data_IF_098409968857
#
_entry.id   IF_098409968857
#
_cell.length_a   1.000
_cell.length_b   1.000
_cell.length_c   1.000
_cell.angle_alpha   90.00
_cell.angle_beta   90.00
_cell.angle_gamma   90.00
#
_symmetry.space_group_name_H-M   'P 1'
#
loop_
_entity.id
_entity.type
_entity.pdbx_description
1 polymer ?
#
# COMPACT_ATOMS: atom_id res chain seq x y z
N UNK A 1 -54.41 -29.50 77.13
CA UNK A 1 -53.98 -30.13 75.77
C UNK A 1 -54.60 -29.49 74.61
N UNK A 2 -53.84 -29.48 73.45
CA UNK A 2 -54.23 -29.73 72.23
C UNK A 2 -55.30 -28.88 71.69
N UNK A 3 -54.78 -27.78 70.94
CA UNK A 3 -54.00 -27.82 69.59
C UNK A 3 -54.45 -26.43 68.85
N UNK A 4 -53.47 -25.76 68.84
CA UNK A 4 -52.60 -24.70 67.94
C UNK A 4 -52.13 -24.76 66.69
N UNK A 5 -52.29 -26.19 65.85
CA UNK A 5 -51.70 -26.12 64.69
C UNK A 5 -51.96 -26.02 63.31
N UNK A 6 -53.28 -25.40 62.97
CA UNK A 6 -54.18 -25.17 62.13
C UNK A 6 -53.61 -23.99 61.44
N UNK A 7 -53.34 -22.67 61.88
CA UNK A 7 -53.21 -21.45 62.07
C UNK A 7 -51.64 -21.28 60.86
N UNK A 8 -50.65 -22.19 61.85
CA UNK A 8 -48.60 -21.62 61.14
C UNK A 8 -49.27 -22.48 59.47
N UNK A 9 -49.72 -24.01 59.32
CA UNK A 9 -50.17 -24.39 57.91
C UNK A 9 -50.80 -23.70 56.69
N UNK A 10 -51.36 -22.61 57.09
CA UNK A 10 -52.08 -21.40 56.16
C UNK A 10 -51.12 -20.52 56.06
N UNK A 11 -50.30 -19.96 57.02
CA UNK A 11 -49.45 -18.44 56.97
C UNK A 11 -47.71 -19.13 55.97
N UNK A 12 -47.76 -20.51 56.43
CA UNK A 12 -46.72 -21.08 55.45
C UNK A 12 -47.01 -21.16 53.87
N UNK A 13 -48.11 -21.21 53.73
CA UNK A 13 -48.44 -21.75 51.89
C UNK A 13 -49.05 -20.48 51.62
N UNK A 14 -49.76 -19.29 52.33
CA UNK A 14 -49.82 -18.40 51.28
C UNK A 14 -48.12 -17.64 51.29
N UNK A 15 -47.49 -17.65 52.40
CA UNK A 15 -46.07 -17.20 51.93
C UNK A 15 -45.57 -18.08 51.51
N UNK A 16 -45.15 -19.06 50.93
CA UNK A 16 -44.79 -19.96 49.43
C UNK A 16 -45.15 -19.42 48.24
N UNK A 17 -46.75 -19.09 48.19
CA UNK A 17 -47.36 -18.80 46.99
C UNK A 17 -46.20 -17.38 46.45
N UNK A 18 -46.26 -16.70 47.81
CA UNK A 18 -46.15 -15.13 47.41
C UNK A 18 -44.45 -14.85 46.87
N UNK A 19 -43.18 -15.83 47.72
CA UNK A 19 -42.18 -16.13 47.31
C UNK A 19 -42.35 -16.81 45.67
N UNK A 20 -42.85 -17.71 45.18
CA UNK A 20 -42.44 -18.14 44.50
C UNK A 20 -42.70 -17.31 43.09
N UNK A 21 -44.27 -16.26 43.02
CA UNK A 21 -44.58 -15.22 42.35
C UNK A 21 -43.30 -14.75 42.07
N UNK A 22 -42.58 -13.69 43.20
CA UNK A 22 -41.54 -13.00 43.32
C UNK A 22 -40.72 -13.41 42.01
N UNK A 23 -40.06 -14.71 42.57
CA UNK A 23 -38.87 -15.47 41.69
C UNK A 23 -39.04 -15.69 40.70
N UNK A 24 -40.36 -16.16 40.17
CA UNK A 24 -40.84 -16.01 38.52
C UNK A 24 -40.40 -14.66 38.60
N UNK A 25 -40.82 -13.78 38.64
CA UNK A 25 -40.69 -12.09 38.07
C UNK A 25 -39.61 -11.72 38.14
N UNK A 26 -38.77 -12.38 38.91
CA UNK A 26 -37.06 -11.91 39.26
C UNK A 26 -36.54 -12.67 38.34
N UNK A 27 -37.33 -14.14 38.17
CA UNK A 27 -36.53 -14.36 36.88
C UNK A 27 -36.51 -14.42 35.36
N UNK A 28 -37.66 -13.74 35.19
CA UNK A 28 -38.35 -13.40 34.02
C UNK A 28 -37.45 -12.04 33.23
N UNK A 29 -37.27 -11.70 34.66
CA UNK A 29 -36.30 -9.83 34.70
C UNK A 29 -35.05 -9.97 34.10
N UNK A 30 -34.38 -11.41 34.97
CA UNK A 30 -32.73 -11.68 34.60
C UNK A 30 -32.56 -12.17 33.45
N UNK A 31 -33.66 -12.97 32.70
CA UNK A 31 -33.92 -13.74 31.82
C UNK A 31 -33.71 -12.73 30.49
N UNK A 32 -34.73 -11.72 30.26
CA UNK A 32 -34.66 -10.39 29.52
C UNK A 32 -33.41 -9.87 29.14
N UNK A 33 -33.09 -9.42 30.86
CA UNK A 33 -31.11 -8.76 30.47
C UNK A 33 -30.11 -9.97 29.74
N UNK A 34 -30.46 -11.10 30.34
CA UNK A 34 -29.20 -11.67 30.15
C UNK A 34 -29.69 -12.25 27.76
N UNK A 35 -30.42 -12.38 27.47
CA UNK A 35 -31.05 -12.93 26.34
C UNK A 35 -30.33 -11.04 25.58
N UNK A 36 -30.57 -9.65 26.17
CA UNK A 36 -30.45 -8.93 25.81
C UNK A 36 -28.81 -8.65 25.38
N UNK A 37 -27.86 -8.65 26.75
CA UNK A 37 -26.65 -8.90 26.82
C UNK A 37 -26.40 -10.17 25.50
N UNK A 38 -26.92 -11.20 25.29
CA UNK A 38 -26.26 -11.93 24.41
C UNK A 38 -26.42 -11.64 23.35
N UNK A 39 -26.99 -10.66 22.91
CA UNK A 39 -27.87 -10.58 21.60
C UNK A 39 -26.59 -9.56 21.24
N UNK A 40 -26.40 -8.73 22.16
CA UNK A 40 -25.40 -7.21 22.16
C UNK A 40 -24.07 -7.85 21.31
N UNK A 41 -23.51 -9.20 21.98
CA UNK A 41 -22.52 -9.93 21.52
C UNK A 41 -22.43 -10.55 20.77
N UNK A 42 -23.39 -10.89 19.78
CA UNK A 42 -23.52 -11.70 18.73
C UNK A 42 -23.34 -10.92 17.74
N UNK A 43 -24.02 -9.37 17.61
CA UNK A 43 -23.96 -8.20 16.84
C UNK A 43 -22.79 -7.79 16.66
N UNK A 44 -21.92 -7.54 17.68
CA UNK A 44 -20.81 -6.84 17.63
C UNK A 44 -19.63 -7.89 17.11
N UNK A 45 -19.92 -9.07 17.52
CA UNK A 45 -18.95 -10.41 16.82
C UNK A 45 -19.47 -10.42 15.47
N UNK A 46 -20.42 -10.40 14.71
CA UNK A 46 -20.96 -10.40 13.83
C UNK A 46 -20.56 -8.75 12.54
N UNK A 47 -20.55 -8.11 13.20
CA UNK A 47 -20.16 -6.34 12.78
C UNK A 47 -18.22 -6.56 12.55
N UNK A 48 -17.53 -7.11 13.69
CA UNK A 48 -16.41 -7.11 13.71
C UNK A 48 -15.74 -8.20 12.67
N UNK A 49 -16.17 -9.10 12.11
CA UNK A 49 -16.28 -9.96 11.23
C UNK A 49 -15.82 -9.01 9.58
N UNK A 50 -17.10 -8.67 9.89
CA UNK A 50 -17.26 -7.96 8.55
C UNK A 50 -16.28 -6.38 8.56
N UNK A 51 -15.88 -5.77 9.77
CA UNK A 51 -15.11 -4.85 9.41
C UNK A 51 -13.50 -5.05 9.08
N UNK A 52 -13.16 -6.32 9.64
CA UNK A 52 -11.80 -7.44 9.75
C UNK A 52 -11.83 -7.55 8.12
N UNK A 53 -12.97 -7.73 7.12
CA UNK A 53 -12.69 -8.04 5.91
C UNK A 53 -12.62 -6.72 4.94
N UNK A 54 -13.75 -6.18 5.40
CA UNK A 54 -13.63 -4.71 4.97
C UNK A 54 -12.17 -3.91 5.14
N UNK A 55 -11.59 -4.19 6.02
CA UNK A 55 -10.28 -3.85 5.87
C UNK A 55 -9.16 -4.36 5.32
N UNK A 56 -9.64 -5.81 5.29
CA UNK A 56 -8.24 -6.54 4.22
C UNK A 56 -8.79 -6.58 2.41
N UNK A 57 -9.92 -6.01 2.07
CA UNK A 57 -10.58 -5.36 0.78
C UNK A 57 -9.68 -4.16 0.87
N UNK A 58 -9.92 -3.35 1.72
CA UNK A 58 -9.15 -1.69 1.47
C UNK A 58 -7.52 -1.80 1.48
N UNK A 59 -6.77 -2.84 2.10
CA UNK A 59 -4.95 -3.32 2.22
C UNK A 59 -5.51 -4.01 0.67
N UNK A 60 -5.86 -4.59 0.13
CA UNK A 60 -5.45 -5.18 -1.19
C UNK A 60 -5.30 -4.26 -1.94
N UNK A 61 -6.50 -3.49 -2.31
CA UNK A 61 -6.32 -1.97 -3.08
C UNK A 61 -5.14 -0.58 -2.58
N UNK A 62 -4.68 -0.71 -1.76
CA UNK A 62 -3.07 -0.29 -2.00
C UNK A 62 -2.15 -1.35 -1.75
N UNK A 63 -2.17 -2.10 -1.63
CA UNK A 63 -1.23 -3.52 -2.37
C UNK A 63 -1.07 -3.73 -3.62
N UNK A 64 -2.17 -3.61 -4.85
CA UNK A 64 -2.49 -3.56 -5.87
C UNK A 64 -1.79 -2.40 -6.57
N UNK A 65 -2.09 -1.07 -5.95
CA UNK A 65 -1.45 -0.01 -6.44
C UNK A 65 -0.16 0.32 -6.11
N UNK A 66 0.37 -0.23 -5.37
CA UNK A 66 2.15 -0.19 -5.04
C UNK A 66 2.89 -1.46 -6.00
N UNK A 67 1.79 -2.44 -5.81
CA UNK A 67 2.70 -3.65 -7.22
C UNK A 67 2.55 -2.82 -9.06
N UNK A 68 1.85 -2.18 -8.92
CA UNK A 68 1.65 -1.22 -10.04
C UNK A 68 2.41 -0.65 -10.63
N UNK A 69 2.73 0.38 -9.48
CA UNK A 69 4.01 1.27 -9.35
C UNK A 69 5.19 0.52 -9.44
N UNK A 70 5.14 -0.73 -8.96
CA UNK A 70 6.51 -1.20 -8.46
C UNK A 70 6.80 -1.87 -10.26
N UNK A 71 5.82 -2.10 -10.89
CA UNK A 71 5.56 -2.73 -12.20
C UNK A 71 6.11 -2.06 -13.61
N UNK A 72 5.62 -0.43 -13.26
CA UNK A 72 6.08 0.46 -13.94
C UNK A 72 7.59 0.84 -14.03
N UNK A 73 7.97 0.84 -12.44
CA UNK A 73 9.39 1.14 -12.51
C UNK A 73 10.43 0.12 -13.26
N UNK A 74 10.26 -1.44 -13.49
CA UNK A 74 10.74 -2.40 -14.31
C UNK A 74 10.43 -2.25 -15.72
N UNK A 75 9.09 -1.65 -16.50
CA UNK A 75 9.33 -1.05 -17.12
C UNK A 75 9.97 -0.36 -17.77
N UNK A 76 10.28 0.71 -17.19
CA UNK A 76 10.64 2.16 -17.36
C UNK A 76 12.19 2.23 -17.16
N UNK A 77 12.66 0.72 -16.46
CA UNK A 77 14.26 0.47 -15.92
C UNK A 77 15.52 0.53 -16.96
N UNK A 78 15.12 0.63 -18.12
CA UNK A 78 16.43 0.55 -19.19
C UNK A 78 16.12 1.72 -20.00
N UNK A 79 14.98 2.06 -20.11
CA UNK A 79 15.14 4.35 -20.62
C UNK A 79 15.81 5.03 -19.47
N UNK A 80 15.39 4.84 -17.99
CA UNK A 80 15.68 5.83 -16.75
C UNK A 80 17.61 5.43 -17.10
N UNK A 81 17.98 4.10 -17.17
CA UNK A 81 19.45 3.77 -17.53
C UNK A 81 19.78 4.27 -18.73
N UNK A 82 19.50 4.36 -19.61
CA UNK A 82 20.26 4.73 -20.65
C UNK A 82 19.89 6.33 -20.55
N UNK A 83 19.14 7.13 -20.51
CA UNK A 83 19.28 8.73 -20.35
C UNK A 83 20.06 9.03 -19.54
N UNK A 84 20.17 8.37 -18.03
CA UNK A 84 21.64 8.89 -17.04
C UNK A 84 22.11 7.84 -17.86
N UNK A 85 23.36 7.80 -18.48
CA UNK A 85 24.36 7.35 -19.64
C UNK A 85 24.50 8.47 -20.32
N UNK A 86 23.36 8.61 -21.29
CA UNK A 86 23.46 10.28 -21.69
C UNK A 86 24.01 11.23 -21.01
N UNK A 87 23.36 11.89 -19.80
CA UNK A 87 23.45 12.97 -19.25
C UNK A 87 24.98 12.76 -18.64
N UNK A 88 25.27 11.75 -18.18
CA UNK A 88 26.80 11.46 -17.92
C UNK A 88 27.92 11.37 -18.91
N UNK A 89 27.84 11.54 -20.00
CA UNK A 89 28.44 11.36 -21.41
C UNK A 89 28.51 12.97 -21.74
N UNK A 90 27.49 13.78 -21.51
CA UNK A 90 27.11 14.94 -21.62
C UNK A 90 27.95 15.89 -20.76
N UNK A 91 28.17 15.46 -19.32
CA UNK A 91 28.57 16.33 -18.11
C UNK A 91 30.41 15.71 -18.58
N UNK A 92 30.22 14.60 -18.56
CA UNK A 92 32.33 14.28 -19.31
C UNK A 92 32.67 15.20 -20.03
N UNK A 93 31.71 15.36 -21.75
CA UNK A 93 32.04 16.12 -22.30
C UNK A 93 33.34 16.99 -22.00
N UNK A 94 34.78 18.05 -23.44
CA UNK A 94 35.40 18.21 -23.32
C UNK A 94 34.83 19.97 -22.91
N UNK A 95 36.13 20.54 -22.24
CA UNK A 95 35.29 22.30 -22.29
C UNK A 95 33.77 22.80 -21.69
N UNK A 96 33.17 21.79 -20.95
CA UNK A 96 31.82 21.82 -20.25
C UNK A 96 31.33 22.44 -20.68
N UNK A 97 30.74 22.22 -22.22
CA UNK A 97 30.02 22.00 -23.47
C UNK A 97 28.64 21.16 -23.32
N UNK A 98 27.56 21.57 -23.50
CA UNK A 98 26.35 20.67 -23.21
C UNK A 98 25.26 20.87 -23.87
N UNK A 99 24.48 20.65 -25.05
CA UNK A 99 23.54 20.67 -25.45
C UNK A 99 21.79 20.47 -24.62
N UNK A 100 21.04 21.08 -24.62
CA UNK A 100 19.68 21.05 -23.59
C UNK A 100 19.59 19.42 -24.25
N UNK A 101 18.99 18.62 -22.93
CA UNK A 101 19.01 17.08 -22.98
C UNK A 101 17.33 17.21 -22.02
N UNK A 102 15.85 17.85 -22.84
CA UNK A 102 14.83 17.97 -21.93
C UNK A 102 14.27 16.45 -22.08
N UNK A 103 13.61 16.15 -21.25
CA UNK A 103 13.15 14.96 -21.49
C UNK A 103 11.88 15.49 -21.91
N UNK A 104 11.38 14.10 -23.09
CA UNK A 104 9.86 14.53 -23.62
C UNK A 104 8.84 14.33 -22.54
N UNK A 105 7.37 15.55 -22.64
CA UNK A 105 6.55 15.40 -21.84
C UNK A 105 5.13 15.25 -22.48
N UNK A 106 4.77 13.91 -22.05
CA UNK A 106 3.62 13.70 -23.08
C UNK A 106 2.34 13.78 -22.08
N UNK A 107 2.72 13.65 -20.97
CA UNK A 107 1.41 13.58 -20.07
C UNK A 107 1.45 13.98 -18.82
N UNK A 108 0.90 14.83 -17.81
CA UNK A 108 0.96 14.76 -16.93
C UNK A 108 1.22 16.34 -15.75
N UNK A 109 1.09 17.05 -14.72
CA UNK A 109 1.40 18.52 -13.93
C UNK A 109 2.64 19.39 -15.06
N UNK A 110 1.81 19.98 -15.42
CA UNK A 110 2.69 20.93 -16.49
C UNK A 110 3.77 21.42 -15.47
N UNK A 111 4.91 20.71 -15.28
CA UNK A 111 6.29 21.48 -14.99
C UNK A 111 6.68 22.63 -16.00
N UNK A 112 6.96 23.76 -15.18
CA UNK A 112 6.97 25.18 -16.16
C UNK A 112 8.56 25.01 -16.26
N UNK A 113 9.40 23.78 -15.69
CA UNK A 113 10.62 23.93 -16.51
C UNK A 113 10.77 22.47 -17.42
N UNK A 114 11.74 22.06 -18.06
CA UNK A 114 12.25 20.94 -18.59
C UNK A 114 12.83 20.27 -17.38
N UNK A 115 12.71 18.86 -17.48
CA UNK A 115 13.23 18.04 -16.64
C UNK A 115 13.87 17.32 -17.47
N UNK A 116 15.47 17.01 -17.07
CA UNK A 116 16.40 16.10 -18.32
C UNK A 116 16.16 15.12 -17.98
N UNK A 117 15.60 14.29 -16.86
CA UNK A 117 15.76 13.40 -16.28
C UNK A 117 14.46 12.63 -15.44
N UNK A 118 13.44 12.15 -16.31
CA UNK A 118 12.17 11.49 -15.27
C UNK A 118 11.78 10.12 -14.63
N UNK A 119 11.79 10.43 -13.54
CA UNK A 119 11.54 9.29 -12.67
C UNK A 119 10.09 9.16 -12.21
N UNK A 120 9.07 8.74 -12.76
CA UNK A 120 7.89 8.63 -12.13
C UNK A 120 7.29 8.89 -10.40
N UNK A 121 6.26 9.59 -10.55
CA UNK A 121 6.33 10.27 -9.10
C UNK A 121 4.56 9.42 -9.03
N UNK A 122 4.77 8.26 -8.45
CA UNK A 122 3.43 7.86 -7.77
C UNK A 122 3.55 8.03 -6.16
N UNK A 123 1.97 7.85 -6.02
CA UNK A 123 1.51 7.63 -4.79
C UNK A 123 1.58 6.31 -3.71
N UNK A 124 2.45 6.45 -2.71
CA UNK A 124 2.65 4.70 -2.52
C UNK A 124 2.18 5.19 -0.92
N UNK A 125 0.45 4.57 -0.91
CA UNK A 125 0.08 4.40 0.44
C UNK A 125 -0.02 3.43 0.96
N UNK A 126 -0.14 3.94 2.05
CA UNK A 126 -0.28 3.12 3.73
C UNK A 126 -1.18 3.24 4.42
N UNK A 127 -2.18 4.32 3.84
CA UNK A 127 -3.41 4.94 4.61
C UNK A 127 -4.37 4.37 5.13
N UNK A 128 -4.86 2.98 4.47
CA UNK A 128 -5.43 1.95 4.82
C UNK A 128 -5.08 0.72 6.06
N UNK A 129 -3.81 0.55 5.93
CA UNK A 129 -3.08 -0.13 7.34
C UNK A 129 -2.76 1.22 8.18
N UNK A 130 -2.17 1.84 8.02
CA UNK A 130 -2.39 3.03 9.46
C UNK A 130 -3.74 3.28 9.74
N UNK A 131 -4.72 3.79 9.38
CA UNK A 131 -6.00 3.33 10.24
C UNK A 131 -6.34 2.62 10.71
N UNK A 132 -5.61 1.56 10.22
CA UNK A 132 -6.33 0.07 10.88
C UNK A 132 -5.16 -0.18 12.06
N UNK A 133 -4.13 0.01 12.20
CA UNK A 133 -3.38 0.34 13.34
C UNK A 133 -4.08 0.63 15.00
N UNK A 134 -4.30 -0.41 15.84
CA UNK A 134 -4.94 -0.15 17.15
C UNK A 134 -6.43 -0.19 16.73
N UNK A 135 -7.31 -0.38 15.76
CA UNK A 135 -8.46 -1.03 15.61
C UNK A 135 -8.74 -2.18 15.88
N UNK A 136 -10.05 -2.38 16.66
CA UNK A 136 -10.55 -3.81 16.99
C UNK A 136 -10.41 -4.76 15.69
N UNK A 137 -10.90 -4.19 14.77
CA UNK A 137 -11.02 -5.13 13.20
C UNK A 137 -9.84 -5.92 13.04
N UNK A 138 -8.61 -5.19 13.54
CA UNK A 138 -7.07 -5.39 12.45
C UNK A 138 -6.64 -6.41 13.84
N UNK A 139 -6.97 -6.39 15.24
CA UNK A 139 -7.08 -7.21 16.25
C UNK A 139 -7.31 -8.95 16.17
N UNK A 140 -8.30 -8.44 15.06
CA UNK A 140 -9.28 -10.19 14.77
C UNK A 140 -8.61 -11.07 13.36
N UNK A 141 -7.36 -10.09 12.91
CA UNK A 141 -6.83 -11.12 11.45
C UNK A 141 -5.73 -11.67 12.15
N UNK A 142 -5.90 -12.79 11.98
CA UNK A 142 -5.05 -13.73 11.94
C UNK A 142 -3.03 -13.33 12.03
N UNK A 143 -2.40 -13.61 13.47
CA UNK A 143 -1.73 -13.14 13.96
C UNK A 143 -0.20 -13.11 12.36
N UNK A 144 -0.07 -14.31 11.70
CA UNK A 144 0.46 -14.83 10.46
C UNK A 144 0.42 -13.67 9.82
N UNK A 145 -0.90 -13.29 9.03
CA UNK A 145 -1.54 -12.51 8.21
C UNK A 145 -1.48 -11.19 8.51
N UNK A 146 -1.39 -10.95 9.84
CA UNK A 146 -1.14 -9.20 10.37
C UNK A 146 0.29 -8.99 10.33
N UNK A 147 1.21 -10.12 10.78
CA UNK A 147 3.01 -9.71 10.17
C UNK A 147 2.99 -9.91 9.29
N UNK A 148 2.26 -10.72 7.97
CA UNK A 148 2.80 -10.52 6.27
C UNK A 148 2.22 -8.97 6.04
N UNK A 149 1.04 -8.25 6.71
CA UNK A 149 0.68 -7.31 5.98
C UNK A 149 1.63 -5.96 6.82
N UNK A 150 2.32 -5.94 8.07
CA UNK A 150 3.48 -5.18 8.41
C UNK A 150 4.38 -5.21 7.66
N UNK A 151 4.86 -6.14 7.20
CA UNK A 151 6.08 -6.10 6.76
C UNK A 151 6.04 -5.51 5.11
N UNK A 152 4.83 -5.97 4.37
CA UNK A 152 4.80 -5.33 3.20
C UNK A 152 4.41 -3.49 3.09
N UNK A 153 3.90 -3.35 4.13
CA UNK A 153 3.11 -1.66 4.22
C UNK A 153 4.71 -1.73 4.69
N UNK A 154 5.76 -1.86 5.65
CA UNK A 154 6.81 -1.27 5.89
C UNK A 154 7.97 -1.30 4.46
N UNK A 155 7.61 -2.06 3.64
CA UNK A 155 8.73 -1.99 2.38
C UNK A 155 8.05 -0.85 1.43
N UNK A 156 6.39 -0.48 1.60
CA UNK A 156 5.32 0.48 0.98
C UNK A 156 6.46 1.80 1.43
N UNK A 157 6.10 2.25 3.02
CA UNK A 157 6.68 3.17 3.43
C UNK A 157 8.09 3.67 3.33
N UNK A 158 8.86 2.41 2.92
CA UNK A 158 10.65 2.67 3.10
C UNK A 158 10.55 2.88 1.56
N UNK A 159 9.61 2.45 0.49
CA UNK A 159 9.52 3.24 -0.66
C UNK A 159 9.25 4.42 -0.99
N UNK A 160 8.24 4.67 -0.19
CA UNK A 160 7.58 5.97 0.12
C UNK A 160 8.51 7.40 0.01
N UNK A 161 9.24 6.96 0.72
CA UNK A 161 10.60 7.79 1.67
C UNK A 161 11.69 8.07 0.51
N UNK A 162 11.77 7.03 -0.41
CA UNK A 162 12.94 6.78 -1.46
C UNK A 162 12.68 7.79 -2.83
N UNK A 163 10.70 7.29 -2.51
CA UNK A 163 10.22 8.46 -3.64
C UNK A 163 10.68 9.61 -3.20
N UNK A 164 10.27 10.03 -2.65
CA UNK A 164 10.74 11.84 -1.97
C UNK A 164 11.86 11.78 -2.69
N UNK A 165 13.20 11.18 -1.77
CA UNK A 165 14.58 11.12 -1.93
C UNK A 165 15.23 11.37 -3.65
N UNK A 166 14.41 10.31 -4.31
CA UNK A 166 14.70 10.73 -5.82
C UNK A 166 14.27 11.57 -6.37
N UNK A 167 12.60 12.02 -6.15
CA UNK A 167 12.81 13.34 -7.01
C UNK A 167 13.44 14.71 -6.36
N UNK A 168 13.78 14.55 -4.73
CA UNK A 168 14.77 15.63 -4.72
C UNK A 168 15.85 15.36 -5.43
N UNK A 169 16.66 14.41 -5.67
CA UNK A 169 17.99 14.22 -6.10
C UNK A 169 17.64 14.65 -7.83
N UNK A 170 16.36 14.04 -8.05
CA UNK A 170 16.07 14.86 -9.90
C UNK A 170 16.08 15.95 -9.85
N UNK A 171 15.48 16.86 -8.70
CA UNK A 171 15.84 17.87 -9.18
C UNK A 171 16.46 19.16 -9.10
N UNK A 172 17.99 18.64 -8.62
CA UNK A 172 19.20 18.69 -8.65
C UNK A 172 20.02 18.57 -9.65
N UNK A 173 19.13 18.00 -10.90
CA UNK A 173 19.96 18.01 -12.34
C UNK A 173 19.11 18.69 -13.23
N UNK A 174 18.40 19.93 -12.33
CA UNK A 174 17.57 21.12 -13.58
C UNK A 174 18.52 21.55 -14.64
N UNK A 175 19.78 21.73 -14.35
CA UNK A 175 20.86 22.70 -14.87
C UNK A 175 21.30 22.34 -16.19
N UNK A 176 21.28 20.67 -16.60
CA UNK A 176 21.33 19.89 -17.69
C UNK A 176 20.18 20.05 -18.84
N UNK A 177 19.27 20.44 -18.38
CA UNK A 177 18.26 20.68 -19.16
C UNK A 177 18.01 21.86 -19.68
N UNK A 178 19.40 22.60 -19.45
CA UNK A 178 19.33 23.88 -20.41
C UNK A 178 20.76 23.73 -21.36
N UNK A 179 21.21 24.47 -22.52
CA UNK A 179 22.60 24.44 -22.92
C UNK A 179 23.52 25.00 -22.12
N UNK A 180 24.59 24.78 -21.82
CA UNK A 180 25.87 25.06 -21.34
C UNK A 180 27.00 25.53 -21.82
N UNK A 181 28.11 26.05 -21.94
CA UNK A 181 29.00 26.21 -22.45
C UNK A 181 30.23 26.94 -21.22
N UNK A 182 31.51 26.00 -21.27
CA UNK A 182 32.38 26.88 -20.47
C UNK A 182 32.06 26.62 -18.90
N UNK A 183 31.42 25.48 -18.79
CA UNK A 183 30.92 25.38 -17.23
C UNK A 183 32.46 24.97 -16.25
N UNK A 184 32.86 25.51 -15.24
CA UNK A 184 33.70 25.51 -14.55
C UNK A 184 33.44 23.58 -14.06
N UNK A 185 35.67 23.42 -13.59
CA UNK A 185 35.65 21.66 -12.85
C UNK A 185 34.03 21.39 -11.72
N UNK A 186 34.86 22.40 -11.18
CA UNK A 186 33.60 22.24 -9.67
C UNK A 186 32.55 21.53 -10.25
N UNK A 187 31.38 22.69 -10.62
CA UNK A 187 29.92 22.84 -11.06
C UNK A 187 30.32 21.09 -12.10
N UNK A 188 30.85 20.91 -12.79
CA UNK A 188 31.48 19.54 -13.11
C UNK A 188 31.04 18.57 -12.52
N UNK A 189 31.96 18.14 -11.42
CA UNK A 189 31.68 17.96 -10.27
C UNK A 189 30.64 17.84 -9.68
N UNK A 190 30.26 18.62 -9.37
CA UNK A 190 28.73 18.51 -8.58
C UNK A 190 27.40 17.99 -9.18
N UNK A 191 27.73 18.21 -10.62
CA UNK A 191 26.82 17.21 -11.35
C UNK A 191 26.63 16.07 -11.35
N UNK A 192 28.13 15.41 -11.46
CA UNK A 192 28.79 14.63 -11.01
C UNK A 192 28.22 13.54 -10.43
N UNK A 193 28.30 14.24 -9.33
CA UNK A 193 27.63 13.38 -7.70
C UNK A 193 26.46 13.70 -7.72
N UNK A 194 25.43 14.47 -8.13
CA UNK A 194 24.14 14.49 -8.45
C UNK A 194 23.64 13.52 -9.39
N UNK A 195 24.61 12.99 -10.50
CA UNK A 195 23.64 12.22 -11.19
C UNK A 195 24.58 10.64 -10.66
N UNK A 196 25.23 10.42 -9.63
CA UNK A 196 25.52 9.23 -8.87
C UNK A 196 24.46 8.94 -7.86
N UNK A 197 23.57 10.48 -7.07
CA UNK A 197 22.71 10.10 -6.56
C UNK A 197 21.67 9.73 -7.15
N UNK A 198 21.43 10.17 -8.32
CA UNK A 198 20.13 10.00 -9.23
C UNK A 198 20.33 8.24 -9.28
N UNK A 199 21.80 8.13 -9.99
CA UNK A 199 21.24 6.14 -10.25
C UNK A 199 21.58 5.71 -8.96
N UNK A 200 21.83 5.44 -7.78
CA UNK A 200 21.85 5.03 -6.49
C UNK A 200 20.12 5.04 -6.26
N UNK A 201 19.65 5.94 -6.46
CA UNK A 201 18.28 5.69 -5.90
C UNK A 201 17.19 5.39 -6.94
N UNK A 202 17.57 5.22 -8.38
CA UNK A 202 16.95 4.66 -9.70
C UNK A 202 17.37 3.35 -9.02
N UNK A 203 18.50 2.43 -8.85
CA UNK A 203 18.69 0.93 -8.57
C UNK A 203 18.02 0.62 -7.31
N UNK A 204 17.85 1.30 -6.34
CA UNK A 204 17.33 1.04 -5.22
C UNK A 204 15.85 0.99 -5.49
N UNK A 205 15.40 1.66 -6.02
CA UNK A 205 13.85 1.59 -6.46
C UNK A 205 13.26 0.66 -7.19
N UNK A 206 14.19 0.38 -8.30
CA UNK A 206 14.25 -1.33 -8.73
C UNK A 206 14.04 -2.20 -8.05
N UNK A 207 14.95 -2.33 -7.30
CA UNK A 207 15.33 -3.81 -6.40
C UNK A 207 13.79 -4.03 -5.59
N UNK A 208 13.55 -2.14 -4.42
CA UNK A 208 12.79 -2.49 -3.63
C UNK A 208 10.92 -2.87 -4.38
N UNK A 209 11.02 -2.58 -6.24
CA UNK A 209 9.82 -2.74 -6.55
C UNK A 209 9.78 -3.92 -6.83
N UNK A 210 10.88 -5.41 -7.65
CA UNK A 210 11.00 -6.35 -7.26
C UNK A 210 10.35 -6.93 -5.83
N UNK A 211 10.99 -6.71 -4.83
CA UNK A 211 10.54 -7.15 -3.58
C UNK A 211 8.93 -7.22 -3.31
N UNK A 212 8.16 -5.65 -3.79
CA UNK A 212 7.35 -5.46 -3.05
C UNK A 212 6.33 -6.22 -4.15
N UNK A 213 6.53 -6.64 -5.57
CA UNK A 213 5.75 -7.67 -6.14
C UNK A 213 6.33 -9.21 -5.80
N UNK A 214 7.10 -9.60 -5.40
CA UNK A 214 7.13 -10.72 -5.29
C UNK A 214 6.33 -10.98 -3.90
N UNK A 215 7.28 -10.03 -2.90
CA UNK A 215 5.80 -10.39 -1.31
C UNK A 215 4.30 -10.21 -1.46
N UNK A 216 3.73 -9.32 -2.47
CA UNK A 216 2.32 -9.43 -2.21
C UNK A 216 2.24 -10.82 -3.28
N UNK A 217 3.03 -10.99 -4.66
CA UNK A 217 2.68 -12.30 -5.03
C UNK A 217 2.41 -13.55 -3.79
N UNK A 218 3.24 -13.81 -2.75
CA UNK A 218 3.59 -14.82 -2.16
C UNK A 218 2.45 -15.03 -0.72
N UNK A 219 1.95 -13.62 -0.49
CA UNK A 219 0.78 -13.75 0.43
C UNK A 219 -0.15 -14.78 -0.08
N UNK A 220 -0.78 -15.25 1.44
CA UNK A 220 -1.74 -16.29 1.12
C UNK A 220 -3.50 -15.58 1.81
N UNK A 221 -4.33 -16.01 1.23
CA UNK A 221 -5.86 -15.75 1.86
C UNK A 221 -5.83 -14.05 1.75
N UNK A 222 -5.47 -13.52 0.77
CA UNK A 222 -6.35 -12.20 0.12
C UNK A 222 -7.27 -12.85 -1.04
N UNK A 223 -7.93 -12.47 -1.07
CA UNK A 223 -8.95 -12.73 -2.20
C UNK A 223 -8.81 -11.95 -3.35
N UNK A 224 -8.28 -12.43 -4.74
CA UNK A 224 -6.41 -12.66 -5.13
C UNK A 224 -6.38 -11.87 -5.57
N UNK A 225 -5.21 -11.65 -5.05
CA UNK A 225 -4.03 -10.37 -5.86
C UNK A 225 -3.72 -10.88 -6.99
N UNK A 226 -3.50 -12.21 -7.24
CA UNK A 226 -2.79 -12.51 -8.60
C UNK A 226 -3.91 -12.36 -9.04
N UNK A 227 -5.35 -13.18 -9.44
CA UNK A 227 -6.02 -13.06 -9.91
C UNK A 227 -6.04 -11.78 -10.92
N UNK A 228 -6.61 -10.49 -9.76
CA UNK A 228 -6.73 -9.54 -10.06
C UNK A 228 -5.65 -8.83 -10.99
N UNK A 229 -4.28 -9.44 -10.52
CA UNK A 229 -3.13 -8.60 -11.37
C UNK A 229 -3.48 -9.67 -13.48
N UNK A 230 -4.10 -10.70 -12.53
CA UNK A 230 -4.24 -11.91 -14.44
C UNK A 230 -5.05 -11.25 -14.80
N UNK A 231 -6.36 -10.80 -14.42
CA UNK A 231 -7.66 -10.11 -15.10
C UNK A 231 -7.57 -8.54 -15.78
N UNK A 232 -6.24 -8.55 -14.74
CA UNK A 232 -5.99 -6.40 -15.00
C UNK A 232 -4.65 -6.79 -15.95
N UNK A 233 -4.26 -7.81 -17.03
CA UNK A 233 -3.73 -7.67 -18.07
C UNK A 233 -4.04 -6.48 -18.84
N UNK A 234 -5.21 -6.12 -19.60
CA UNK A 234 -5.45 -5.25 -20.60
C UNK A 234 -5.36 -3.65 -19.67
N UNK A 235 -5.11 -3.56 -18.72
CA UNK A 235 -4.87 -2.51 -18.04
C UNK A 235 -3.44 -2.19 -17.91
N UNK A 236 -2.14 -3.59 -18.07
CA UNK A 236 -0.79 -3.26 -18.03
C UNK A 236 -0.35 -2.81 -19.62
N UNK A 237 -1.20 -3.71 -20.36
CA UNK A 237 -0.54 -3.70 -21.94
C UNK A 237 -1.18 -2.02 -22.52
N UNK A 238 -2.34 -1.54 -21.71
CA UNK A 238 -2.75 0.05 -21.97
C UNK A 238 -1.60 0.97 -21.43
N UNK A 239 -0.85 0.43 -20.26
CA UNK A 239 -0.07 1.35 -19.52
C UNK A 239 1.42 1.46 -20.40
N UNK A 240 1.79 0.15 -21.45
CA UNK A 240 3.18 0.08 -21.67
C UNK A 240 2.52 1.08 -22.32
N UNK A 241 1.75 1.04 -23.34
CA UNK A 241 1.86 1.98 -24.86
C UNK A 241 1.62 3.44 -24.27
N UNK A 242 1.13 3.96 -23.18
CA UNK A 242 0.93 5.16 -22.41
C UNK A 242 2.26 5.53 -22.43
N UNK A 243 3.21 4.59 -21.60
CA UNK A 243 4.55 4.70 -20.90
C UNK A 243 5.46 4.95 -22.05
N UNK A 244 5.57 4.14 -23.33
CA UNK A 244 6.22 4.73 -24.44
C UNK A 244 6.03 5.51 -25.57
N UNK A 245 4.92 6.45 -25.30
CA UNK A 245 4.68 7.82 -25.78
C UNK A 245 5.54 8.87 -24.82
N UNK A 246 6.00 8.46 -23.86
CA UNK A 246 6.82 9.10 -22.54
C UNK A 246 7.93 9.49 -22.35
N UNK A 247 8.55 7.55 -22.39
CA UNK A 247 10.09 6.89 -22.26
C UNK A 247 10.46 6.61 -23.92
N UNK A 248 9.90 6.53 -25.08
CA UNK A 248 10.34 5.99 -26.16
C UNK A 248 10.59 4.51 -26.16
N UNK A 249 11.09 3.94 -26.91
CA UNK A 249 10.86 2.12 -27.65
C UNK A 249 12.38 1.09 -26.22
N UNK A 250 12.77 2.08 -25.37
CA UNK A 250 13.88 1.61 -24.64
C UNK A 250 12.99 0.77 -23.88
N UNK A 251 11.46 0.65 -23.18
CA UNK A 251 10.88 -0.02 -22.75
C UNK A 251 10.59 -0.91 -22.10
N UNK A 252 11.06 -1.90 -21.54
CA UNK A 252 10.70 -3.44 -21.20
C UNK A 252 9.51 -3.95 -21.62
N UNK A 253 8.65 -4.33 -22.52
CA UNK A 253 7.20 -4.67 -22.46
C UNK A 253 7.37 -6.57 -21.38
N UNK A 254 8.34 -6.87 -21.68
CA UNK A 254 8.60 -7.92 -21.11
C UNK A 254 8.48 -8.43 -19.83
N UNK A 255 8.26 -6.99 -19.10
CA UNK A 255 8.22 -6.97 -17.43
C UNK A 255 6.44 -7.38 -17.18
N UNK A 256 5.41 -6.65 -18.02
CA UNK A 256 4.28 -7.63 -17.91
C UNK A 256 4.32 -8.97 -17.85
N UNK A 257 4.64 -9.68 -18.99
CA UNK A 257 4.97 -11.00 -19.12
C UNK A 257 5.39 -11.98 -18.23
N UNK A 258 6.57 -11.27 -17.39
CA UNK A 258 7.26 -11.56 -15.93
C UNK A 258 6.25 -11.52 -15.15
N UNK A 259 5.63 -10.17 -14.96
CA UNK A 259 4.28 -10.03 -13.64
C UNK A 259 3.14 -10.89 -14.05
N UNK A 260 2.91 -11.27 -15.36
CA UNK A 260 1.62 -12.55 -15.13
C UNK A 260 2.11 -14.18 -15.26
N UNK A 261 3.55 -14.30 -15.33
CA UNK A 261 3.83 -15.16 -15.45
C UNK A 261 4.10 -15.71 -13.93
N UNK A 262 4.90 -14.48 -12.81
CA UNK A 262 4.92 -14.70 -11.39
C UNK A 262 3.40 -14.70 -10.80
N UNK A 263 2.60 -14.19 -11.40
CA UNK A 263 1.43 -14.27 -10.68
C UNK A 263 0.49 -15.68 -10.73
N UNK A 264 0.80 -16.32 -11.72
CA UNK A 264 0.22 -17.71 -12.18
C UNK A 264 1.03 -19.32 -11.51
N UNK A 265 1.88 -18.92 -11.14
CA UNK A 265 3.07 -19.39 -10.67
C UNK A 265 2.18 -19.91 -9.12
#
# INVERSE_FOLDING_TARGET
>A
MSEPEVDERRERRVFWRLSRQRLVEMAVVVFGVLIALAFDNLVEEIRLRGDAHDLEVAFRDDILNAVRNSWERQVIAPCLTQKLSVLTAQVMTPEGAWDAAPAVSTGGLAVALPQPYRAPSRRWSTASFDRALGSEAFKRIPRDRAETYAELFAQIDARRENNADEYAAVSSLAPLAFPQTGVDAAVRVGLLQNLSMVDRHRVLAFVQSEQIIERALSMRGIADIRATILEGRPNYDRLISQTRASYGDCIDARATDRLMSAAGA
#
